data_IF_042217462140
#
_entry.id   IF_042217462140
#
_cell.length_a   1.000
_cell.length_b   1.000
_cell.length_c   1.000
_cell.angle_alpha   90.00
_cell.angle_beta   90.00
_cell.angle_gamma   90.00
#
_symmetry.space_group_name_H-M   'P 1'
#
loop_
_entity.id
_entity.type
_entity.pdbx_description
1 polymer ?
#
# COMPACT_ATOMS: atom_id res chain seq x y z
N UNK A 1 -65.40 61.91 19.46
CA UNK A 1 -65.05 60.73 18.24
C UNK A 1 -64.43 59.98 19.06
N UNK A 2 -64.64 58.29 19.94
CA UNK A 2 -64.12 57.35 20.57
C UNK A 2 -63.46 56.76 20.08
N UNK A 3 -62.56 56.32 20.29
CA UNK A 3 -62.04 55.10 19.72
C UNK A 3 -62.10 54.08 20.86
N UNK A 4 -62.14 52.91 20.06
CA UNK A 4 -62.89 51.90 21.17
C UNK A 4 -61.54 50.94 21.04
N UNK A 5 -60.94 50.50 21.81
CA UNK A 5 -59.31 49.34 21.48
C UNK A 5 -59.72 47.37 20.95
N UNK A 6 -58.92 47.17 20.16
CA UNK A 6 -59.00 46.20 19.87
C UNK A 6 -58.26 45.04 20.69
N UNK A 7 -58.83 44.09 20.71
CA UNK A 7 -58.81 42.88 21.68
C UNK A 7 -57.86 41.98 20.97
N UNK A 8 -56.37 42.19 21.33
CA UNK A 8 -55.27 40.81 21.34
C UNK A 8 -55.83 39.43 21.42
N UNK A 9 -55.92 38.38 20.89
CA UNK A 9 -56.16 37.21 21.33
C UNK A 9 -55.01 36.31 22.23
N UNK A 10 -55.43 35.07 23.09
CA UNK A 10 -54.08 34.80 23.94
C UNK A 10 -53.37 34.04 23.12
N UNK A 11 -51.98 33.55 23.50
CA UNK A 11 -50.89 33.27 22.75
C UNK A 11 -50.90 31.68 23.98
N UNK A 12 -51.14 30.82 23.41
CA UNK A 12 -51.13 29.37 23.78
C UNK A 12 -49.18 28.80 23.97
N UNK A 13 -48.80 29.16 25.01
CA UNK A 13 -47.70 28.92 25.29
C UNK A 13 -47.57 27.42 25.04
N UNK A 14 -47.35 26.39 24.12
CA UNK A 14 -46.67 25.44 24.09
C UNK A 14 -44.89 25.10 24.49
N UNK A 15 -45.19 24.34 25.45
CA UNK A 15 -43.87 23.66 26.28
C UNK A 15 -43.11 22.89 25.71
N UNK A 16 -42.02 23.22 24.90
CA UNK A 16 -41.57 21.84 24.49
C UNK A 16 -40.30 21.58 25.45
N UNK A 17 -40.78 20.43 25.75
CA UNK A 17 -39.22 19.59 27.15
C UNK A 17 -38.15 19.65 25.86
N UNK A 18 -37.59 19.90 26.25
CA UNK A 18 -35.92 20.02 25.30
C UNK A 18 -35.76 18.28 26.24
N UNK A 19 -35.64 17.53 25.77
CA UNK A 19 -34.74 16.38 25.75
C UNK A 19 -33.26 16.51 26.27
N UNK A 20 -33.15 16.65 27.27
CA UNK A 20 -30.82 16.61 27.27
C UNK A 20 -30.67 15.28 27.30
N UNK A 21 -29.98 15.07 25.27
CA UNK A 21 -28.93 14.09 25.16
C UNK A 21 -27.74 14.48 26.04
N UNK A 22 -27.44 13.53 27.49
CA UNK A 22 -25.98 13.59 27.81
C UNK A 22 -25.31 12.82 26.81
N UNK A 23 -24.45 13.51 27.21
CA UNK A 23 -22.84 13.01 26.34
C UNK A 23 -22.79 11.59 26.27
N UNK A 24 -22.45 10.39 25.75
CA UNK A 24 -22.23 9.14 25.85
C UNK A 24 -20.86 9.28 26.33
N UNK A 25 -20.60 8.84 27.65
CA UNK A 25 -19.09 8.45 28.17
C UNK A 25 -18.21 7.48 27.31
N UNK A 26 -17.43 8.13 26.86
CA UNK A 26 -16.29 6.84 25.94
C UNK A 26 -16.06 5.77 27.04
N UNK A 27 -16.58 4.47 26.70
CA UNK A 27 -16.28 3.10 26.74
C UNK A 27 -15.01 2.76 27.10
N UNK A 28 -14.15 2.64 28.11
CA UNK A 28 -13.13 1.96 28.27
C UNK A 28 -13.02 0.98 27.22
N UNK A 29 -11.65 0.76 26.73
CA UNK A 29 -11.01 -0.61 25.80
C UNK A 29 -11.46 -1.64 27.01
N UNK A 30 -12.39 -2.58 26.36
CA UNK A 30 -12.93 -3.92 26.79
C UNK A 30 -11.10 -4.55 27.50
N UNK A 31 -11.11 -5.09 28.12
CA UNK A 31 -10.13 -5.79 28.83
C UNK A 31 -10.06 -7.00 27.81
N UNK A 32 -9.01 -7.81 27.01
CA UNK A 32 -8.97 -8.65 25.96
C UNK A 32 -9.53 -9.88 26.80
N UNK A 33 -11.10 -10.25 26.38
CA UNK A 33 -12.05 -11.20 26.22
C UNK A 33 -11.64 -12.31 26.35
N UNK A 34 -11.06 -13.45 27.49
CA UNK A 34 -10.29 -14.49 27.13
C UNK A 34 -11.33 -15.51 25.86
N UNK A 35 -9.83 -16.22 24.99
CA UNK A 35 -10.47 -16.50 23.74
C UNK A 35 -11.04 -17.37 24.13
N UNK A 36 -11.94 -18.31 23.00
CA UNK A 36 -12.59 -19.58 23.49
C UNK A 36 -11.58 -20.35 23.61
N UNK A 37 -11.61 -21.91 24.06
CA UNK A 37 -10.66 -22.93 23.90
C UNK A 37 -10.40 -23.17 23.05
N UNK A 38 -9.11 -23.23 22.27
CA UNK A 38 -8.59 -24.10 21.41
C UNK A 38 -9.68 -25.32 21.06
N UNK A 39 -9.80 -26.24 19.99
CA UNK A 39 -9.88 -27.26 19.99
C UNK A 39 -9.10 -28.53 20.60
N UNK A 40 -8.94 -29.76 21.28
CA UNK A 40 -8.08 -30.35 21.31
C UNK A 40 -7.18 -31.04 19.81
N UNK A 41 -6.49 -30.88 20.01
CA UNK A 41 -5.05 -31.12 18.53
C UNK A 41 -4.64 -30.30 18.07
N UNK A 42 -4.77 -28.60 18.34
CA UNK A 42 -4.07 -27.08 17.49
C UNK A 42 -3.05 -26.83 18.74
N UNK A 43 -1.77 -27.65 19.12
CA UNK A 43 -0.80 -27.10 19.77
C UNK A 43 0.41 -26.84 19.23
N UNK A 44 0.35 -26.17 17.72
CA UNK A 44 1.47 -25.65 16.47
C UNK A 44 0.49 -24.43 16.42
N UNK A 45 1.03 -23.15 16.79
CA UNK A 45 0.15 -21.80 16.26
C UNK A 45 1.07 -21.83 14.67
N UNK A 46 2.36 -22.10 14.34
CA UNK A 46 2.19 -22.05 12.91
C UNK A 46 1.52 -23.01 11.98
N UNK A 47 1.50 -24.27 12.43
CA UNK A 47 0.72 -24.92 11.33
C UNK A 47 -0.86 -24.45 11.48
N UNK A 48 -1.35 -24.01 12.34
CA UNK A 48 -2.74 -23.32 12.17
C UNK A 48 -2.54 -21.70 11.59
N UNK A 49 -1.66 -21.17 11.43
CA UNK A 49 -1.30 -19.89 10.46
C UNK A 49 -1.21 -20.34 9.16
N UNK A 50 -0.04 -21.53 8.86
CA UNK A 50 -0.56 -22.31 7.55
C UNK A 50 -1.54 -22.67 6.62
N UNK A 51 -2.50 -22.93 7.61
CA UNK A 51 -3.86 -23.24 7.16
C UNK A 51 -4.36 -22.33 7.07
N UNK A 52 -4.59 -20.97 7.71
CA UNK A 52 -5.31 -20.11 7.59
C UNK A 52 -4.90 -19.50 6.52
N UNK A 53 -3.41 -19.44 5.80
CA UNK A 53 -2.74 -18.51 4.89
C UNK A 53 -3.31 -19.08 3.40
N UNK A 54 -3.60 -20.27 3.37
CA UNK A 54 -4.33 -21.36 2.50
C UNK A 54 -5.62 -20.79 2.84
N UNK A 55 -6.11 -20.82 3.57
CA UNK A 55 -7.58 -21.02 3.50
C UNK A 55 -8.28 -19.46 3.13
N UNK A 56 -7.74 -18.40 3.69
CA UNK A 56 -8.07 -17.08 3.12
C UNK A 56 -7.37 -16.47 2.02
N UNK A 57 -7.92 -15.81 1.29
CA UNK A 57 -7.79 -14.79 0.25
C UNK A 57 -6.19 -13.62 0.66
N UNK A 58 -5.16 -13.92 0.55
CA UNK A 58 -4.30 -13.05 0.73
C UNK A 58 -3.87 -11.75 -0.06
N UNK A 59 -3.99 -11.02 -0.11
CA UNK A 59 -3.75 -9.80 -1.12
C UNK A 59 -2.82 -8.77 -0.53
N UNK A 60 -1.56 -8.46 -1.10
CA UNK A 60 0.10 -7.20 -0.92
C UNK A 60 -0.57 -6.50 -1.58
N UNK A 61 -0.73 -5.11 -1.30
CA UNK A 61 -0.70 -3.80 -1.57
C UNK A 61 0.24 -3.46 -2.26
N UNK A 62 1.49 -4.48 -2.80
CA UNK A 62 2.79 -3.68 -3.39
C UNK A 62 3.72 -4.85 -3.68
N UNK A 63 4.09 -5.26 -4.89
CA UNK A 63 5.30 -5.74 -5.01
C UNK A 63 5.76 -5.75 -6.47
N UNK A 64 7.20 -5.65 -6.41
CA UNK A 64 8.42 -4.99 -7.73
C UNK A 64 8.95 -5.88 -8.29
N UNK A 65 7.98 -6.94 -8.36
CA UNK A 65 8.50 -7.70 -9.71
C UNK A 65 8.63 -7.53 -10.98
N UNK A 66 7.58 -6.96 -11.64
CA UNK A 66 7.66 -5.98 -12.77
C UNK A 66 9.31 -5.54 -13.08
N UNK A 67 9.21 -4.61 -12.10
CA UNK A 67 10.84 -3.71 -12.58
C UNK A 67 11.80 -4.39 -12.35
N UNK A 68 12.00 -5.29 -11.03
CA UNK A 68 12.60 -6.43 -11.44
C UNK A 68 13.25 -7.26 -12.18
N UNK A 69 12.38 -7.61 -12.82
CA UNK A 69 12.43 -8.48 -14.11
C UNK A 69 12.40 -7.65 -15.56
N UNK A 70 12.34 -6.53 -15.44
CA UNK A 70 12.81 -5.46 -16.57
C UNK A 70 14.30 -4.96 -16.38
N UNK A 71 14.38 -4.91 -15.23
CA UNK A 71 16.22 -4.48 -14.76
C UNK A 71 16.80 -5.64 -15.19
N UNK A 72 16.51 -6.48 -14.95
CA UNK A 72 17.48 -8.05 -15.13
C UNK A 72 17.16 -8.79 -17.10
N UNK A 73 16.67 -8.04 -17.57
CA UNK A 73 16.45 -8.31 -19.16
C UNK A 73 18.10 -8.78 -19.44
N UNK A 74 17.86 -9.54 -20.40
CA UNK A 74 19.05 -9.81 -21.67
C UNK A 74 19.24 -8.30 -22.38
N UNK A 75 20.55 -8.42 -22.98
CA UNK A 75 20.28 -7.85 -24.11
C UNK A 75 19.73 -7.92 -25.38
N UNK A 76 18.50 -8.61 -25.54
CA UNK A 76 17.84 -8.31 -26.94
C UNK A 76 16.36 -7.99 -26.01
N UNK A 77 16.15 -7.37 -24.75
CA UNK A 77 15.11 -7.25 -23.95
C UNK A 77 14.49 -8.08 -23.44
N UNK A 78 14.62 -9.61 -23.22
CA UNK A 78 13.83 -10.45 -22.98
C UNK A 78 14.10 -10.55 -21.32
N UNK A 79 12.77 -11.38 -20.95
CA UNK A 79 12.45 -11.81 -19.46
C UNK A 79 13.30 -12.89 -19.86
N UNK A 80 13.99 -12.94 -18.62
CA UNK A 80 15.23 -14.36 -18.64
C UNK A 80 14.47 -15.68 -17.45
N UNK A 81 13.72 -14.73 -16.63
CA UNK A 81 13.29 -15.70 -15.46
C UNK A 81 12.21 -16.29 -15.31
N UNK A 82 11.80 -17.18 -15.08
CA UNK A 82 10.39 -17.87 -15.39
C UNK A 82 9.99 -17.99 -13.78
N UNK A 83 8.84 -17.14 -13.52
CA UNK A 83 8.59 -16.47 -12.30
C UNK A 83 7.16 -17.81 -11.61
N UNK A 84 6.44 -18.56 -12.83
CA UNK A 84 5.98 -19.50 -12.70
C UNK A 84 6.81 -20.69 -11.71
N UNK A 85 8.01 -20.67 -12.08
CA UNK A 85 8.54 -21.44 -11.14
C UNK A 85 9.27 -21.08 -10.19
N UNK A 86 10.52 -21.84 -9.60
CA UNK A 86 10.96 -21.34 -8.15
C UNK A 86 11.93 -20.73 -8.72
N UNK A 87 12.29 -19.14 -8.73
CA UNK A 87 13.51 -18.10 -9.20
C UNK A 87 14.85 -18.41 -7.52
N UNK A 88 16.08 -18.30 -8.16
CA UNK A 88 16.94 -18.30 -7.08
C UNK A 88 17.09 -16.79 -6.67
N UNK A 89 16.67 -15.88 -7.08
CA UNK A 89 16.62 -14.25 -7.20
C UNK A 89 15.25 -13.78 -7.05
N UNK A 90 15.30 -12.78 -6.16
CA UNK A 90 13.71 -11.70 -5.93
C UNK A 90 13.10 -12.55 -4.77
N UNK A 91 11.95 -11.80 -4.28
CA UNK A 91 11.35 -12.27 -3.25
C UNK A 91 10.40 -13.00 -3.59
N UNK A 92 9.71 -12.97 -5.14
CA UNK A 92 8.44 -13.34 -5.35
C UNK A 92 8.61 -14.34 -6.44
N UNK A 93 8.09 -15.50 -6.18
CA UNK A 93 7.79 -16.85 -7.93
C UNK A 93 6.48 -17.53 -7.55
N UNK A 94 5.63 -17.88 -8.36
CA UNK A 94 4.63 -18.72 -7.53
C UNK A 94 4.81 -19.99 -7.50
N UNK A 95 5.74 -20.29 -6.56
CA UNK A 95 6.03 -21.76 -5.94
C UNK A 95 6.24 -21.18 -4.76
N UNK A 96 7.08 -20.23 -4.23
CA UNK A 96 7.09 -19.13 -3.11
C UNK A 96 5.74 -18.81 -2.67
N UNK A 97 5.09 -17.86 -3.40
CA UNK A 97 4.03 -17.10 -3.64
C UNK A 97 2.25 -18.46 -2.87
N UNK A 98 2.67 -19.44 -3.15
CA UNK A 98 1.67 -20.54 -3.02
C UNK A 98 1.88 -21.37 -1.58
N UNK A 99 3.76 -21.54 -1.29
CA UNK A 99 3.93 -21.82 -0.33
C UNK A 99 3.32 -20.62 0.63
N UNK A 100 3.35 -19.91 0.69
CA UNK A 100 3.14 -18.61 1.56
C UNK A 100 1.65 -18.50 1.10
N UNK A 101 0.57 -18.77 0.50
CA UNK A 101 -0.66 -18.38 0.85
C UNK A 101 -0.52 -16.82 0.12
N UNK A 102 0.07 -16.54 -0.30
CA UNK A 102 -0.22 -15.16 -1.45
C UNK A 102 -1.03 -15.25 -2.35
N UNK A 103 -2.29 -14.17 -2.88
CA UNK A 103 -2.65 -14.85 -3.83
C UNK A 103 -2.83 -13.97 -4.83
N UNK A 104 -2.59 -12.57 -4.24
CA UNK A 104 -3.43 -11.64 -5.17
C UNK A 104 -1.76 -10.18 -4.86
N UNK A 105 -0.99 -10.23 -5.43
CA UNK A 105 0.07 -9.32 -4.97
C UNK A 105 0.22 -8.30 -6.38
N UNK A 106 -0.17 -6.88 -5.89
CA UNK A 106 -0.63 -5.82 -6.90
C UNK A 106 0.96 -5.45 -7.41
N UNK A 107 0.86 -5.96 -8.91
CA UNK A 107 2.22 -5.58 -9.57
C UNK A 107 2.33 -4.50 -9.70
N UNK A 108 3.42 -4.10 -9.02
CA UNK A 108 4.17 -2.57 -8.98
C UNK A 108 4.84 -2.08 -10.37
N UNK A 109 3.82 -1.13 -10.92
CA UNK A 109 4.50 -0.34 -12.36
C UNK A 109 5.03 0.73 -11.90
N UNK A 110 6.09 0.35 -11.66
CA UNK A 110 7.39 1.17 -10.69
C UNK A 110 7.97 2.12 -11.70
N UNK A 111 8.04 3.40 -11.50
CA UNK A 111 8.61 4.44 -12.75
C UNK A 111 9.74 5.11 -11.81
N UNK A 112 11.04 4.91 -12.18
CA UNK A 112 12.10 5.52 -11.70
C UNK A 112 12.21 7.18 -12.02
N UNK A 113 12.26 7.56 -10.77
CA UNK A 113 12.16 9.02 -11.19
C UNK A 113 13.13 9.64 -12.48
N UNK A 114 14.45 9.12 -12.60
CA UNK A 114 15.05 9.02 -14.11
C UNK A 114 13.98 9.50 -15.49
N UNK A 115 13.40 9.04 -15.57
CA UNK A 115 12.00 9.01 -16.33
C UNK A 115 11.10 9.94 -16.77
N UNK A 116 10.84 10.66 -15.41
CA UNK A 116 10.08 11.59 -15.50
C UNK A 116 10.51 12.72 -16.10
N UNK A 117 12.40 12.77 -15.52
CA UNK A 117 13.41 13.57 -16.02
C UNK A 117 13.49 13.49 -18.05
N UNK A 118 13.72 12.38 -17.96
CA UNK A 118 14.38 12.09 -20.06
C UNK A 118 12.81 11.87 -20.45
N UNK A 119 11.94 12.20 -20.33
CA UNK A 119 10.02 12.17 -20.46
C UNK A 119 9.89 11.00 -21.11
N UNK A 120 10.30 9.60 -20.59
CA UNK A 120 10.46 8.06 -21.14
C UNK A 120 9.33 7.48 -20.05
N UNK A 121 9.06 8.43 -18.99
CA UNK A 121 7.90 7.78 -17.73
C UNK A 121 6.69 6.60 -17.93
N UNK A 122 6.18 7.05 -19.54
CA UNK A 122 5.21 6.70 -20.04
C UNK A 122 5.09 4.75 -21.06
N UNK A 123 6.50 5.34 -22.09
CA UNK A 123 6.75 4.37 -22.22
C UNK A 123 7.41 3.39 -21.73
N UNK A 124 7.91 3.59 -20.40
CA UNK A 124 8.38 2.29 -19.38
C UNK A 124 7.42 2.03 -18.79
N UNK A 125 6.02 3.11 -18.32
CA UNK A 125 4.87 1.95 -17.69
C UNK A 125 4.72 1.33 -18.09
N UNK A 126 4.38 1.82 -19.71
CA UNK A 126 3.41 0.48 -20.77
C UNK A 126 4.33 -0.88 -21.06
N UNK A 127 5.43 -0.61 -21.37
CA UNK A 127 6.01 -2.07 -21.20
C UNK A 127 6.38 -2.85 -19.80
N UNK A 128 6.23 -1.91 -18.97
CA UNK A 128 5.58 -2.73 -17.33
C UNK A 128 4.20 -3.31 -17.48
N UNK A 129 3.34 -2.74 -18.11
CA UNK A 129 1.83 -2.98 -18.00
C UNK A 129 1.86 -4.62 -19.06
N UNK A 130 2.63 -4.03 -19.81
CA UNK A 130 2.55 -5.30 -21.23
C UNK A 130 3.30 -6.18 -20.52
N UNK A 131 4.33 -6.57 -20.08
CA UNK A 131 5.01 -7.64 -19.39
C UNK A 131 4.31 -8.14 -18.66
N UNK A 132 3.52 -7.53 -17.42
CA UNK A 132 2.77 -7.97 -16.77
C UNK A 132 1.25 -8.97 -17.29
N UNK A 133 0.75 -8.46 -18.65
CA UNK A 133 -0.29 -9.02 -18.99
C UNK A 133 0.25 -10.04 -19.78
N UNK A 134 2.16 -9.84 -20.20
CA UNK A 134 2.18 -11.13 -20.74
C UNK A 134 2.39 -12.82 -19.84
N UNK A 135 2.39 -12.66 -18.48
CA UNK A 135 2.49 -13.41 -17.76
C UNK A 135 1.32 -14.49 -17.59
N UNK A 136 0.06 -13.67 -17.75
CA UNK A 136 -1.20 -15.00 -18.00
C UNK A 136 -0.81 -15.44 -19.22
N UNK A 137 -0.73 -14.64 -20.10
CA UNK A 137 -0.73 -15.80 -21.78
C UNK A 137 0.47 -16.62 -21.93
N UNK A 138 1.56 -16.26 -20.79
CA UNK A 138 2.63 -17.42 -21.08
C UNK A 138 2.48 -18.78 -19.78
N UNK A 139 1.98 -18.18 -18.49
CA UNK A 139 1.47 -18.92 -17.47
C UNK A 139 0.06 -19.30 -17.26
N UNK A 140 -0.94 -19.73 -18.23
CA UNK A 140 -2.43 -19.12 -18.12
C UNK A 140 -3.15 -20.13 -16.88
N UNK A 141 -2.12 -21.46 -16.68
CA UNK A 141 -2.90 -21.78 -15.59
C UNK A 141 -1.82 -21.59 -14.07
N UNK A 142 -1.17 -20.83 -13.77
CA UNK A 142 -0.94 -20.14 -12.61
C UNK A 142 -1.39 -18.80 -12.61
N UNK A 143 -1.43 -18.25 -13.25
CA UNK A 143 -1.61 -16.71 -13.34
C UNK A 143 -3.16 -16.18 -13.83
N UNK A 144 -3.16 -14.84 -13.80
CA UNK A 144 -4.57 -14.58 -14.08
C UNK A 144 -4.45 -13.14 -13.70
N UNK A 145 -4.46 -12.20 -15.18
CA UNK A 145 -5.47 -10.65 -14.45
C UNK A 145 -6.36 -10.63 -13.78
N UNK A 146 -5.84 -9.33 -13.54
CA UNK A 146 -7.13 -8.73 -12.46
C UNK A 146 -7.61 -7.30 -12.49
N UNK A 147 -8.77 -6.73 -12.81
CA UNK A 147 -9.02 -5.44 -12.70
C UNK A 147 -10.21 -5.01 -12.16
N UNK A 148 -10.50 -5.73 -11.16
CA UNK A 148 -11.70 -5.65 -10.31
C UNK A 148 -11.45 -6.71 -8.77
N UNK A 149 -12.18 -6.11 -7.63
CA UNK A 149 -12.18 -7.38 -6.67
C UNK A 149 -12.94 -8.55 -6.71
N UNK A 150 -14.04 -8.59 -8.14
CA UNK A 150 -14.74 -9.64 -8.64
C UNK A 150 -14.04 -10.80 -8.87
N UNK A 151 -13.00 -10.29 -9.99
CA UNK A 151 -12.01 -11.14 -10.96
C UNK A 151 -10.69 -11.76 -9.87
N UNK A 152 -10.25 -10.99 -8.72
CA UNK A 152 -9.18 -11.49 -7.96
C UNK A 152 -10.08 -12.94 -6.92
N UNK A 153 -11.27 -12.32 -6.78
CA UNK A 153 -11.68 -13.82 -5.85
C UNK A 153 -11.91 -15.06 -7.47
N UNK A 154 -12.56 -14.97 -8.23
CA UNK A 154 -12.41 -15.58 -9.10
C UNK A 154 -10.94 -16.52 -9.66
N UNK A 155 -10.26 -15.62 -9.48
CA UNK A 155 -8.71 -16.38 -9.72
C UNK A 155 -8.57 -16.96 -8.19
N UNK A 156 -8.42 -16.26 -7.43
CA UNK A 156 -8.47 -17.24 -5.86
C UNK A 156 -9.20 -18.61 -5.85
N UNK A 157 -10.92 -18.23 -6.39
CA UNK A 157 -11.25 -19.69 -6.65
C UNK A 157 -10.79 -20.91 -7.33
N UNK A 158 -10.58 -20.19 -8.64
CA UNK A 158 -9.92 -20.99 -9.67
C UNK A 158 -8.26 -21.43 -9.25
N UNK A 159 -7.89 -21.25 -7.84
CA UNK A 159 -6.61 -21.83 -7.62
C UNK A 159 -5.32 -20.96 -8.24
N UNK A 160 -5.73 -19.85 -8.90
CA UNK A 160 -4.37 -18.99 -9.52
C UNK A 160 -4.18 -17.85 -8.89
N UNK A 161 -2.90 -17.22 -8.94
CA UNK A 161 -2.63 -16.21 -8.66
C UNK A 161 -2.97 -14.82 -9.41
N UNK A 162 -3.78 -13.88 -9.10
CA UNK A 162 -4.34 -12.67 -9.34
C UNK A 162 -3.23 -11.77 -9.67
N UNK A 163 -3.28 -11.08 -10.30
CA UNK A 163 -2.20 -10.11 -10.89
C UNK A 163 -2.57 -8.72 -10.89
N UNK A 164 -3.38 -8.16 -10.11
CA UNK A 164 -4.31 -6.62 -9.92
C UNK A 164 -2.64 -5.71 -10.32
N UNK A 165 -3.01 -4.87 -11.12
CA UNK A 165 -1.92 -3.87 -11.52
C UNK A 165 -1.75 -2.34 -10.46
N UNK A 166 -0.60 -1.79 -9.65
CA UNK A 166 -1.04 -0.21 -9.71
C UNK A 166 0.52 0.31 -9.88
N UNK A 167 0.46 1.44 -10.55
CA UNK A 167 1.25 2.49 -11.20
C UNK A 167 1.85 3.46 -10.03
N UNK A 168 3.06 3.13 -9.77
CA UNK A 168 4.12 3.94 -8.74
C UNK A 168 4.53 4.90 -9.50
N UNK A 169 4.67 6.11 -9.16
CA UNK A 169 5.03 7.08 -9.43
C UNK A 169 4.20 7.74 -10.84
N UNK A 170 2.81 8.81 -10.71
CA UNK A 170 1.84 9.33 -11.57
C UNK A 170 2.70 10.32 -12.35
N UNK A 171 3.94 10.09 -12.89
CA UNK A 171 4.94 10.66 -13.79
C UNK A 171 4.35 10.12 -15.09
N UNK A 172 3.56 9.33 -15.71
CA UNK A 172 2.90 9.27 -16.68
C UNK A 172 1.91 9.78 -17.18
N UNK A 173 1.04 10.45 -16.04
CA UNK A 173 0.00 11.16 -16.41
C UNK A 173 0.38 12.69 -16.53
N UNK A 174 0.46 12.98 -17.83
CA UNK A 174 1.13 14.54 -18.11
C UNK A 174 -0.25 15.35 -18.46
N UNK A 175 -1.34 15.00 -18.08
CA UNK A 175 -2.59 15.88 -18.49
C UNK A 175 -3.69 14.67 -17.72
N UNK A 176 -5.19 15.67 -18.05
CA UNK A 176 -5.72 14.57 -16.92
C UNK A 176 -6.57 13.56 -17.75
N UNK A 177 -6.46 13.30 -19.36
CA UNK A 177 -7.32 12.67 -19.79
C UNK A 177 -6.34 11.42 -19.79
N UNK A 178 -4.72 11.68 -19.31
CA UNK A 178 -4.01 10.42 -19.50
C UNK A 178 -4.70 9.09 -18.50
N UNK A 179 -5.71 9.51 -17.77
CA UNK A 179 -5.80 9.08 -16.24
C UNK A 179 -7.19 7.58 -16.95
N UNK A 180 -7.71 7.68 -18.02
CA UNK A 180 -8.60 6.63 -18.92
C UNK A 180 -7.54 6.10 -19.19
N UNK A 181 -6.42 6.59 -20.15
CA UNK A 181 -5.39 5.74 -20.73
C UNK A 181 -4.84 4.74 -19.23
N UNK A 182 -4.42 5.22 -18.65
CA UNK A 182 -4.03 4.56 -17.34
C UNK A 182 -4.92 3.47 -16.53
N UNK A 183 -6.30 3.73 -16.64
CA UNK A 183 -7.28 2.60 -16.16
C UNK A 183 -7.26 1.71 -17.26
N UNK A 184 -8.06 1.88 -18.65
CA UNK A 184 -7.91 1.36 -19.71
C UNK A 184 -6.36 -0.07 -19.82
N UNK A 185 -5.57 0.62 -19.34
CA UNK A 185 -4.22 -0.35 -18.96
C UNK A 185 -4.29 -1.68 -18.27
N UNK A 186 -5.63 -1.23 -17.29
CA UNK A 186 -5.68 -2.35 -16.15
C UNK A 186 -4.91 -1.80 -14.85
N UNK A 187 -4.67 -0.67 -14.79
CA UNK A 187 -4.20 0.42 -13.43
C UNK A 187 -5.11 0.32 -12.49
N UNK A 188 -5.46 -0.20 -10.94
CA UNK A 188 -6.07 -0.03 -10.07
C UNK A 188 -5.91 1.11 -9.22
N UNK A 189 -4.79 1.30 -8.97
CA UNK A 189 -4.06 2.28 -8.05
C UNK A 189 -3.30 3.49 -8.64
N UNK A 190 -2.70 4.65 -8.60
CA UNK A 190 -2.02 5.49 -8.87
C UNK A 190 -1.26 6.16 -7.79
N UNK A 191 0.44 5.47 -7.15
CA UNK A 191 1.08 6.21 -6.70
C UNK A 191 1.42 7.71 -7.11
N UNK A 192 1.16 8.91 -6.80
CA UNK A 192 1.53 9.94 -7.43
C UNK A 192 2.56 10.88 -7.78
N UNK A 193 3.53 10.33 -6.50
CA UNK A 193 4.74 10.59 -6.81
C UNK A 193 5.97 9.14 -6.31
N UNK A 194 6.84 9.04 -6.01
CA UNK A 194 7.82 8.29 -5.88
C UNK A 194 8.92 9.18 -4.88
N UNK A 195 10.19 8.80 -5.40
CA UNK A 195 11.34 9.67 -4.92
C UNK A 195 11.93 11.27 -5.19
N UNK A 196 11.05 11.63 -6.38
CA UNK A 196 11.17 13.26 -6.40
C UNK A 196 9.76 14.06 -6.25
N UNK A 197 9.63 15.14 -6.62
CA UNK A 197 8.20 15.76 -6.64
C UNK A 197 8.46 15.70 -8.26
N UNK A 198 7.20 15.79 -8.94
CA UNK A 198 6.64 15.79 -10.27
C UNK A 198 5.31 16.99 -10.63
N UNK A 199 4.98 16.49 -12.06
CA UNK A 199 4.04 17.53 -12.27
C UNK A 199 2.95 17.34 -11.45
N UNK A 200 2.51 16.59 -10.42
CA UNK A 200 1.18 15.72 -9.88
C UNK A 200 1.54 16.70 -8.40
N UNK A 201 1.94 16.35 -7.42
CA UNK A 201 2.48 16.18 -6.27
C UNK A 201 4.04 16.66 -5.36
N UNK A 202 3.88 16.65 -4.29
CA UNK A 202 5.45 16.85 -3.67
C UNK A 202 5.96 15.37 -3.09
N UNK A 203 6.87 15.12 -3.19
CA UNK A 203 7.42 13.99 -2.35
C UNK A 203 7.78 13.92 -1.02
N UNK A 204 7.95 13.05 -0.66
CA UNK A 204 8.27 12.71 1.18
C UNK A 204 9.63 12.59 1.35
N UNK A 205 10.77 12.70 -0.31
CA UNK A 205 11.88 12.33 -0.28
C UNK A 205 12.18 13.73 -1.36
N UNK A 206 11.80 14.32 -1.31
CA UNK A 206 12.31 15.57 -2.07
C UNK A 206 12.13 17.09 -0.98
N UNK A 207 12.92 17.29 -0.56
CA UNK A 207 13.44 18.85 0.28
C UNK A 207 12.57 19.76 -0.38
N UNK A 208 12.57 20.24 -1.85
CA UNK A 208 12.47 21.02 -2.80
C UNK A 208 10.68 21.91 -2.37
N UNK A 209 9.82 20.71 -2.17
CA UNK A 209 8.04 20.79 -1.76
C UNK A 209 8.11 22.38 -2.49
N UNK A 210 8.14 21.68 -4.07
CA UNK A 210 7.30 22.48 -5.58
C UNK A 210 6.27 22.87 -5.35
N UNK A 211 5.06 22.43 -5.04
CA UNK A 211 3.82 22.99 -4.93
C UNK A 211 2.75 23.02 -3.71
N UNK A 212 4.22 22.43 -2.43
CA UNK A 212 3.28 22.45 -1.30
C UNK A 212 2.36 21.87 -0.85
N UNK A 213 1.86 20.82 -1.60
CA UNK A 213 1.22 19.49 -1.44
C UNK A 213 0.88 19.19 -2.87
N UNK A 214 -0.60 18.90 -3.63
CA UNK A 214 -0.81 18.96 -4.85
C UNK A 214 -0.54 19.92 -5.61
N UNK A 215 -0.25 19.88 -6.94
CA UNK A 215 -0.19 20.63 -7.68
C UNK A 215 -1.98 20.65 -8.37
N UNK A 216 -1.99 21.88 -9.30
CA UNK A 216 -3.28 22.28 -9.88
C UNK A 216 -4.02 20.74 -10.79
N UNK A 217 -3.04 20.61 -11.52
CA UNK A 217 -3.00 19.06 -12.44
C UNK A 217 -3.45 17.74 -11.22
N UNK A 218 -2.37 17.69 -10.36
CA UNK A 218 -2.61 16.46 -9.22
C UNK A 218 -4.01 16.97 -8.62
N UNK A 219 -4.44 17.59 -7.97
CA UNK A 219 -6.24 18.02 -7.61
C UNK A 219 -6.81 17.52 -8.71
N UNK A 220 -6.83 17.76 -10.15
CA UNK A 220 -7.54 17.57 -11.06
C UNK A 220 -7.69 15.87 -11.54
N UNK A 221 -5.86 15.50 -11.72
CA UNK A 221 -6.22 13.83 -11.73
C UNK A 221 -6.35 13.24 -10.43
N UNK A 222 -6.41 13.12 -9.11
CA UNK A 222 -7.20 12.77 -8.24
C UNK A 222 -9.22 12.79 -8.31
N UNK A 223 -8.90 14.00 -8.82
CA UNK A 223 -10.88 14.20 -9.07
C UNK A 223 -10.92 13.03 -10.42
N UNK A 224 -10.42 12.90 -11.07
CA UNK A 224 -10.80 12.18 -12.86
C UNK A 224 -10.99 10.65 -12.12
N UNK A 225 -9.44 10.31 -11.34
CA UNK A 225 -9.38 8.57 -10.89
C UNK A 225 -9.93 8.55 -10.06
N UNK A 226 -10.88 9.14 -8.79
CA UNK A 226 -12.49 8.93 -8.51
C UNK A 226 -13.31 8.69 -9.35
N UNK A 227 -13.02 9.63 -10.38
CA UNK A 227 -14.28 9.20 -11.68
C UNK A 227 -14.20 7.64 -12.21
N UNK A 228 -13.20 7.22 -12.74
CA UNK A 228 -12.99 6.56 -13.38
C UNK A 228 -12.55 5.20 -12.73
N UNK A 229 -12.51 4.97 -11.17
CA UNK A 229 -12.38 4.29 -10.64
C UNK A 229 -11.22 3.66 -10.15
N UNK A 230 -10.17 4.48 -10.23
CA UNK A 230 -8.54 4.23 -9.65
C UNK A 230 -8.48 4.87 -8.27
N UNK A 231 -8.09 3.55 -7.59
CA UNK A 231 -7.75 4.11 -5.81
C UNK A 231 -7.13 5.33 -6.21
N UNK A 232 -6.69 6.26 -4.88
CA UNK A 232 -5.73 7.06 -4.84
C UNK A 232 -4.48 6.66 -3.80
N UNK A 233 -3.56 6.16 -3.94
CA UNK A 233 -2.51 5.97 -3.47
C UNK A 233 -1.33 6.99 -2.52
N UNK A 234 -1.24 7.29 -1.82
CA UNK A 234 -0.61 8.19 -0.68
C UNK A 234 0.76 7.65 -0.33
N UNK A 235 1.31 6.94 -1.05
CA UNK A 235 2.73 6.08 -0.12
C UNK A 235 3.44 7.02 -1.17
N UNK A 236 4.62 7.46 -0.57
CA UNK A 236 6.01 8.57 -1.08
C UNK A 236 4.91 9.97 -1.30
N UNK A 237 4.13 9.96 -1.07
CA UNK A 237 3.53 11.53 -0.97
C UNK A 237 4.15 12.16 0.42
N UNK A 238 4.73 13.91 0.33
CA UNK A 238 4.66 14.48 1.55
C UNK A 238 3.31 14.84 2.23
N UNK A 239 3.64 15.34 3.65
CA UNK A 239 2.19 15.34 4.56
C UNK A 239 1.32 16.03 4.15
N UNK A 240 1.83 17.32 3.39
CA UNK A 240 0.94 18.14 2.83
C UNK A 240 -0.11 17.46 1.18
N UNK A 241 0.63 17.09 0.42
CA UNK A 241 0.16 16.32 -0.62
C UNK A 241 -1.07 15.44 0.07
N UNK A 242 -0.11 14.80 1.11
CA UNK A 242 -1.59 13.40 1.69
C UNK A 242 -3.00 14.66 2.00
N UNK A 243 -2.68 15.62 3.19
CA UNK A 243 -3.59 16.49 3.47
C UNK A 243 -4.80 16.77 2.44
N UNK A 244 -3.96 17.29 1.38
CA UNK A 244 -4.81 17.75 -0.42
C UNK A 244 -5.45 16.39 -0.57
N UNK A 245 -4.88 15.48 -0.78
CA UNK A 245 -5.90 14.04 -1.09
C UNK A 245 -6.84 14.12 -0.43
N UNK A 246 -6.74 13.85 0.84
CA UNK A 246 -7.67 13.51 1.78
C UNK A 246 -8.57 14.70 1.77
N UNK A 247 -8.32 16.24 1.94
CA UNK A 247 -9.50 16.96 1.60
C UNK A 247 -10.56 16.83 0.12
N UNK A 248 -10.13 16.05 -0.96
CA UNK A 248 -10.71 16.51 -1.88
C UNK A 248 -10.78 14.81 -2.84
N UNK A 249 -11.17 14.11 -1.32
CA UNK A 249 -11.10 12.52 -2.10
C UNK A 249 -12.70 12.27 -1.87
N UNK A 250 -13.09 11.85 -2.99
CA UNK A 250 -14.98 10.67 -3.16
C UNK A 250 -14.93 9.71 -3.09
N UNK A 251 -13.89 9.03 -2.73
CA UNK A 251 -13.73 7.58 -2.82
C UNK A 251 -12.24 6.81 -1.54
N UNK A 252 -12.57 5.89 -1.27
CA UNK A 252 -11.53 5.63 0.04
C UNK A 252 -10.00 5.52 -1.08
N UNK A 253 -9.06 6.32 0.12
CA UNK A 253 -7.69 6.07 -0.18
C UNK A 253 -7.17 5.48 0.26
N UNK A 254 -5.60 4.93 0.09
CA UNK A 254 -5.33 3.72 0.15
C UNK A 254 -3.50 4.18 0.05
N UNK A 255 -2.62 3.77 1.15
CA UNK A 255 -1.58 3.70 1.57
C UNK A 255 -1.64 2.22 0.96
N UNK A 256 -0.25 2.44 -0.28
CA UNK A 256 -0.31 0.95 -0.42
C UNK A 256 1.01 0.10 0.01
N UNK A 257 2.11 0.83 0.51
CA UNK A 257 3.03 0.19 1.32
C UNK A 257 3.73 1.50 2.05
N UNK A 258 3.10 1.98 3.22
CA UNK A 258 3.54 2.96 4.24
C UNK A 258 3.38 2.13 5.81
N UNK A 259 4.27 2.75 6.49
CA UNK A 259 4.33 2.33 7.60
C UNK A 259 3.63 3.10 8.80
N UNK A 260 3.90 3.29 10.30
CA UNK A 260 3.45 4.04 11.03
C UNK A 260 4.66 4.68 11.86
N UNK A 261 4.84 5.96 11.41
CA UNK A 261 5.55 6.84 11.68
C UNK A 261 5.75 6.84 13.33
N UNK A 262 5.40 6.35 14.06
CA UNK A 262 5.20 6.04 15.43
C UNK A 262 6.49 5.59 15.88
N UNK A 263 6.86 4.36 14.94
CA UNK A 263 8.36 3.88 15.15
C UNK A 263 9.45 4.34 14.12
N UNK A 264 9.25 5.54 13.39
CA UNK A 264 10.49 6.35 12.65
C UNK A 264 10.21 7.44 12.98
N UNK A 265 10.26 8.09 14.49
CA UNK A 265 9.71 9.77 14.10
C UNK A 265 10.54 11.09 13.53
N UNK A 266 10.00 11.42 12.94
CA UNK A 266 9.93 12.86 12.18
C UNK A 266 10.21 12.31 10.53
N UNK A 267 10.40 10.99 10.00
CA UNK A 267 9.77 10.40 8.85
C UNK A 267 9.02 10.47 8.01
N UNK A 268 8.68 11.40 7.02
CA UNK A 268 7.41 11.29 6.39
C UNK A 268 6.51 10.45 5.38
N UNK A 269 7.82 9.89 4.92
CA UNK A 269 7.66 8.28 4.37
C UNK A 269 6.94 7.25 4.89
N UNK A 270 6.56 8.05 6.26
CA UNK A 270 5.67 6.68 7.02
C UNK A 270 4.60 7.59 7.49
N UNK A 271 3.52 7.03 7.87
CA UNK A 271 2.40 7.97 8.07
C UNK A 271 2.33 8.59 9.53
N UNK A 272 1.95 9.42 9.74
CA UNK A 272 1.44 9.78 11.16
C UNK A 272 0.06 9.52 11.78
N UNK A 273 -0.34 9.57 12.77
CA UNK A 273 -1.38 9.16 13.45
C UNK A 273 -2.84 10.13 13.08
N UNK A 274 -2.49 11.06 13.02
CA UNK A 274 -3.03 12.18 12.27
C UNK A 274 -3.90 11.94 10.61
N UNK A 275 -2.54 11.12 9.96
CA UNK A 275 -2.80 10.74 8.73
C UNK A 275 -3.40 9.16 8.71
N UNK A 276 -3.18 8.31 9.18
CA UNK A 276 -3.73 7.03 9.39
C UNK A 276 -5.24 6.96 9.86
N UNK A 277 -5.76 7.90 10.43
CA UNK A 277 -7.24 8.41 10.75
C UNK A 277 -7.43 9.10 9.51
N UNK A 278 -6.91 10.08 8.87
CA UNK A 278 -7.67 10.43 7.79
C UNK A 278 -7.70 9.43 6.71
N UNK A 279 -6.77 9.30 6.00
CA UNK A 279 -6.92 7.46 5.29
C UNK A 279 -8.14 6.54 5.87
N UNK A 280 -8.35 6.67 7.51
CA UNK A 280 -9.43 5.60 7.74
C UNK A 280 -10.71 6.25 7.28
N UNK A 281 -10.99 7.67 8.22
CA UNK A 281 -12.13 8.35 7.93
C UNK A 281 -12.47 8.42 6.13
N UNK A 282 -11.91 8.17 5.42
CA UNK A 282 -12.78 7.82 4.08
C UNK A 282 -12.41 6.65 3.70
N UNK A 283 -12.60 5.77 4.48
CA UNK A 283 -12.86 4.47 4.41
C UNK A 283 -12.10 3.55 3.74
N UNK A 284 -11.06 4.17 3.55
CA UNK A 284 -9.77 3.51 3.52
C UNK A 284 -8.94 2.51 4.00
N UNK A 285 -7.49 2.43 3.64
CA UNK A 285 -6.71 1.11 4.31
C UNK A 285 -5.32 1.92 4.40
N UNK A 286 -4.31 1.41 4.98
CA UNK A 286 -3.07 1.15 5.09
C UNK A 286 -2.18 0.38 5.56
N UNK A 287 -1.57 -0.14 4.24
CA UNK A 287 -1.18 -1.76 4.25
C UNK A 287 0.52 -0.92 4.79
N UNK A 288 1.36 -2.16 5.32
CA UNK A 288 2.32 -1.95 6.39
C UNK A 288 3.41 -2.64 5.29
N UNK A 289 4.51 -1.68 5.38
CA UNK A 289 5.60 -2.32 4.23
C UNK A 289 6.25 -3.14 5.19
N UNK A 290 6.89 -3.93 4.71
CA UNK A 290 7.86 -5.27 5.43
C UNK A 290 9.29 -4.37 5.48
N UNK A 291 10.03 -3.79 4.47
CA UNK A 291 11.42 -3.13 4.83
C UNK A 291 11.65 -2.95 6.25
N UNK A 292 12.89 -3.37 6.77
CA UNK A 292 13.45 -3.19 7.96
C UNK A 292 12.87 -1.42 8.49
N UNK A 293 14.11 -0.55 7.63
CA UNK A 293 14.28 0.49 7.22
C UNK A 293 12.67 1.41 7.73
N UNK A 294 11.25 1.05 6.96
CA UNK A 294 9.96 1.46 7.48
C UNK A 294 9.51 1.17 8.48
N UNK A 295 10.44 -0.09 9.28
CA UNK A 295 9.82 -0.34 10.48
C UNK A 295 10.36 -0.26 11.60
N UNK A 296 11.90 0.50 11.69
CA UNK A 296 12.44 0.37 12.75
C UNK A 296 13.26 1.96 12.53
N UNK A 297 13.29 2.81 13.78
CA UNK A 297 14.11 4.49 13.29
C UNK A 297 15.76 3.72 13.43
N UNK A 298 16.20 2.77 13.98
CA UNK A 298 17.72 2.55 14.34
C UNK A 298 17.81 2.15 12.88
N UNK A 299 17.44 0.67 12.40
CA UNK A 299 17.50 0.38 11.30
C UNK A 299 17.52 1.33 10.04
N UNK A 300 16.85 1.89 9.93
CA UNK A 300 16.77 3.36 9.37
C UNK A 300 17.90 4.43 9.48
N UNK A 301 17.97 4.69 10.49
CA UNK A 301 19.56 5.25 10.94
C UNK A 301 20.54 4.68 10.08
N UNK A 302 20.61 3.65 10.40
CA UNK A 302 22.08 2.63 9.57
C UNK A 302 21.99 2.50 8.77
N UNK A 303 20.78 2.27 7.33
CA UNK A 303 20.85 2.70 6.46
C UNK A 303 21.45 3.59 5.58
N UNK A 304 20.94 4.75 6.47
CA UNK A 304 21.08 6.21 5.82
C UNK A 304 22.91 6.32 5.71
N UNK A 305 23.21 6.18 7.17
CA UNK A 305 24.69 6.17 7.38
C UNK A 305 25.48 5.06 6.33
N UNK A 306 24.80 3.74 5.63
CA UNK A 306 26.07 3.29 5.08
C UNK A 306 25.40 3.97 3.46
N UNK A 307 24.31 4.17 3.10
CA UNK A 307 24.08 4.77 1.67
C UNK A 307 25.00 5.99 1.52
N UNK A 308 25.64 6.71 2.80
CA UNK A 308 26.47 8.01 2.67
C UNK A 308 27.64 7.37 2.52
N UNK A 309 27.98 6.76 2.98
CA UNK A 309 29.61 5.46 2.73
C UNK A 309 29.73 5.40 1.39
N UNK A 310 28.40 4.73 1.05
CA UNK A 310 28.77 3.99 -0.22
C UNK A 310 28.76 5.64 -1.43
N UNK A 311 28.27 6.52 -1.63
CA UNK A 311 28.25 7.58 -2.08
C UNK A 311 29.44 8.30 -1.61
N UNK A 312 30.07 8.14 -0.87
CA UNK A 312 31.01 8.79 -0.41
C UNK A 312 32.18 7.70 -1.39
N UNK A 313 32.59 6.47 -1.21
CA UNK A 313 33.11 5.57 -1.76
C UNK A 313 33.03 5.81 -3.60
N UNK A 314 31.54 6.05 -3.76
CA UNK A 314 31.38 6.34 -5.63
C UNK A 314 32.17 7.48 -5.87
N UNK A 315 31.79 8.27 -5.05
CA UNK A 315 32.26 10.17 -5.43
C UNK A 315 33.91 10.07 -5.67
N UNK A 316 34.80 9.03 -4.90
CA UNK A 316 36.47 9.34 -4.94
C UNK A 316 36.30 8.46 -6.36
N UNK A 317 35.99 7.64 -7.11
CA UNK A 317 35.86 7.33 -7.73
C UNK A 317 35.63 7.99 -9.23
N UNK A 318 34.65 8.96 -9.09
CA UNK A 318 33.90 9.53 -10.24
C UNK A 318 32.93 8.61 -10.77
N UNK A 319 31.95 8.28 -10.07
CA UNK A 319 31.19 6.92 -10.43
C UNK A 319 29.67 7.68 -9.45
N UNK A 320 28.71 7.21 -10.26
CA UNK A 320 27.10 7.67 -9.97
C UNK A 320 26.18 6.57 -9.36
N UNK A 321 25.34 6.37 -8.80
CA UNK A 321 23.93 5.34 -8.51
C UNK A 321 23.21 5.44 -9.95
N UNK A 322 23.66 4.15 -10.11
CA UNK A 322 22.91 3.44 -11.68
C UNK A 322 24.26 2.95 -12.84
N UNK A 323 25.73 3.24 -12.52
CA UNK A 323 26.02 2.77 -13.46
C UNK A 323 26.62 1.37 -12.79
N UNK A 324 27.17 0.61 -13.77
CA UNK A 324 27.08 -0.92 -13.71
C UNK A 324 28.53 -1.31 -12.51
N UNK A 325 29.54 -0.35 -12.24
CA UNK A 325 30.65 -0.46 -11.87
C UNK A 325 30.12 -0.22 -10.37
N UNK A 326 29.52 1.17 -10.07
CA UNK A 326 28.74 1.89 -9.45
C UNK A 326 28.03 0.57 -7.69
N UNK A 327 26.91 -0.34 -8.58
CA UNK A 327 26.53 -1.65 -8.31
C UNK A 327 27.60 -2.28 -7.56
N UNK A 328 28.32 -2.58 -8.12
CA UNK A 328 29.39 -3.69 -8.10
C UNK A 328 30.50 -3.24 -6.41
N UNK A 329 30.34 -1.89 -6.52
CA UNK A 329 30.95 -1.14 -5.51
C UNK A 329 29.72 -1.28 -3.83
N UNK A 330 28.47 -0.74 -4.33
CA UNK A 330 27.58 -1.26 -3.22
C UNK A 330 27.44 -2.73 -2.63
N UNK A 331 27.10 -3.19 -3.94
CA UNK A 331 26.74 -4.91 -3.03
C UNK A 331 28.39 -5.58 -2.54
N UNK A 332 29.23 -4.73 -3.48
CA UNK A 332 30.64 -5.70 -2.28
C UNK A 332 30.19 -4.70 -0.59
N UNK A 333 30.21 -3.51 -0.93
CA UNK A 333 30.16 -2.93 1.04
C UNK A 333 29.07 -3.46 1.68
N UNK A 334 27.78 -3.73 0.83
CA UNK A 334 26.84 -4.06 1.54
C UNK A 334 27.24 -6.09 2.38
N UNK A 335 27.87 -6.87 1.25
CA UNK A 335 28.68 -7.52 1.67
C UNK A 335 29.32 -7.53 3.13
N UNK A 336 30.19 -6.81 3.19
CA UNK A 336 31.14 -6.73 4.09
C UNK A 336 30.62 -5.85 5.55
N UNK A 337 29.92 -4.82 5.09
CA UNK A 337 28.94 -4.34 6.44
C UNK A 337 27.67 -4.55 6.70
N UNK A 338 27.11 -5.92 6.59
CA UNK A 338 25.57 -6.37 6.56
C UNK A 338 24.93 -5.20 7.47
N UNK A 339 23.96 -4.74 7.17
CA UNK A 339 23.22 -3.76 7.83
C UNK A 339 22.31 -4.67 9.37
N UNK A 340 21.65 -4.24 10.32
CA UNK A 340 20.93 -4.48 11.00
C UNK A 340 19.10 -4.93 10.37
N UNK A 341 18.45 -5.71 10.58
CA UNK A 341 17.65 -5.94 10.39
C UNK A 341 15.98 -6.08 11.35
N UNK A 342 15.13 -6.05 11.18
CA UNK A 342 14.16 -5.81 12.09
C UNK A 342 13.75 -7.39 12.14
N UNK A 343 12.66 -7.93 12.72
CA UNK A 343 12.16 -9.10 12.71
C UNK A 343 10.44 -8.92 12.51
N UNK A 344 9.49 -10.12 11.83
CA UNK A 344 8.23 -9.96 11.75
C UNK A 344 7.69 -9.94 13.07
N UNK A 345 7.77 -9.56 14.22
CA UNK A 345 6.98 -9.55 15.28
C UNK A 345 6.88 -7.68 15.16
N UNK A 346 8.04 -6.98 14.64
CA UNK A 346 8.19 -5.68 14.22
C UNK A 346 6.73 -5.36 13.30
N UNK A 347 6.57 -6.00 12.40
CA UNK A 347 5.83 -5.79 11.17
C UNK A 347 4.10 -5.60 12.02
N UNK A 348 4.40 -6.73 12.95
CA UNK A 348 2.84 -7.02 13.75
C UNK A 348 3.02 -5.65 14.42
N UNK A 349 3.66 -4.89 15.17
CA UNK A 349 4.01 -4.26 16.27
C UNK A 349 3.05 -2.56 15.04
N UNK A 350 3.09 -2.90 13.57
CA UNK A 350 3.03 -1.64 13.40
C UNK A 350 1.22 -2.28 12.89
N UNK A 351 1.04 -3.11 13.12
CA UNK A 351 -0.20 -3.64 12.75
C UNK A 351 -1.29 -3.07 13.91
N UNK A 352 -0.33 -3.77 14.77
CA UNK A 352 -1.78 -3.35 16.21
C UNK A 352 -1.62 -2.32 16.56
N UNK A 353 -0.61 -1.17 16.44
CA UNK A 353 -0.92 0.53 16.04
C UNK A 353 -1.68 0.79 15.56
N UNK A 354 -1.99 0.78 14.10
CA UNK A 354 -2.82 0.91 13.64
C UNK A 354 -4.26 0.57 14.20
N UNK A 355 -4.33 -0.35 14.21
CA UNK A 355 -5.63 -1.17 14.51
C UNK A 355 -6.06 -0.98 16.18
N UNK A 356 -4.95 -0.05 16.98
CA UNK A 356 -5.53 0.73 17.93
C UNK A 356 -5.43 2.21 17.65
N UNK A 357 -5.49 2.68 16.59
CA UNK A 357 -5.85 3.97 16.10
C UNK A 357 -6.83 3.81 15.35
N UNK A 358 -7.34 3.34 14.46
CA UNK A 358 -8.73 3.49 13.52
C UNK A 358 -9.26 2.11 13.14
N UNK A 359 -8.84 0.66 13.86
CA UNK A 359 -9.86 -0.20 13.65
C UNK A 359 -9.05 -1.51 12.69
N UNK A 360 -9.44 -2.81 12.92
CA UNK A 360 -8.69 -3.97 12.06
C UNK A 360 -8.92 -3.78 10.54
N UNK A 361 -10.24 -3.12 10.35
CA UNK A 361 -11.03 -2.99 8.94
C UNK A 361 -10.30 -1.57 8.15
N UNK A 362 -9.44 -1.47 8.56
CA UNK A 362 -8.31 -0.13 7.73
C UNK A 362 -6.67 -0.60 8.08
N UNK A 363 -6.41 -1.63 7.97
CA UNK A 363 -5.01 -2.23 7.99
C UNK A 363 -4.62 -3.36 6.71
N UNK A 364 -3.82 -3.60 6.40
CA UNK A 364 -3.19 -4.52 5.45
C UNK A 364 -1.93 -5.04 5.36
N UNK A 365 -1.90 -5.81 4.29
CA UNK A 365 -0.40 -5.63 3.57
C UNK A 365 0.00 -5.27 2.39
N UNK A 366 1.53 -4.12 2.51
CA UNK A 366 1.83 -4.20 1.52
C UNK A 366 3.35 -3.89 2.00
N UNK A 367 3.78 -5.18 1.23
CA UNK A 367 5.21 -5.73 1.65
C UNK A 367 6.32 -5.40 1.32
N UNK A 368 6.08 -4.75 0.11
CA UNK A 368 7.30 -3.83 -0.72
C UNK A 368 8.14 -5.33 -1.23
N UNK A 369 8.06 -6.32 -1.51
CA UNK A 369 8.46 -7.38 -1.61
C UNK A 369 9.46 -7.37 -3.42
N UNK A 370 10.61 -7.47 -3.39
CA UNK A 370 11.47 -7.06 -4.54
C UNK A 370 12.08 -5.46 -4.87
N UNK A 371 11.13 -4.32 -4.10
CA UNK A 371 11.09 -3.19 -4.07
C UNK A 371 12.48 -2.66 -2.92
N UNK A 372 12.48 -3.65 -1.62
CA UNK A 372 13.37 -2.73 -0.27
C UNK A 372 14.95 -3.63 -0.07
N UNK A 373 15.44 -4.42 -1.30
CA UNK A 373 16.43 -5.29 -1.31
C UNK A 373 16.85 -5.94 -0.50
N UNK A 374 17.47 -6.21 0.35
CA UNK A 374 18.33 -7.17 1.22
C UNK A 374 17.62 -6.98 2.54
N UNK A 375 16.46 -5.68 2.37
CA UNK A 375 16.53 -5.26 3.83
C UNK A 375 14.73 -5.83 4.60
N UNK A 376 14.68 -6.94 3.98
CA UNK A 376 13.24 -7.35 4.56
C UNK A 376 13.43 -8.07 6.27
N UNK A 377 12.62 -8.41 6.70
CA UNK A 377 12.65 -8.69 8.40
C UNK A 377 12.97 -10.02 8.67
N UNK A 378 13.93 -10.74 9.51
CA UNK A 378 14.06 -12.17 9.89
C UNK A 378 12.69 -12.58 10.15
N UNK A 379 12.30 -13.77 9.45
CA UNK A 379 11.22 -14.55 9.27
C UNK A 379 10.13 -14.13 8.23
N UNK A 380 10.72 -13.21 7.62
CA UNK A 380 9.31 -12.20 6.49
C UNK A 380 10.51 -12.39 5.47
N UNK A 381 10.96 -12.91 4.98
CA UNK A 381 12.23 -13.12 3.76
C UNK A 381 12.07 -12.94 2.26
N UNK A 382 10.73 -13.52 2.29
CA UNK A 382 9.82 -13.73 1.19
C UNK A 382 8.68 -13.45 0.96
N UNK A 383 8.08 -14.03 -0.30
CA UNK A 383 6.53 -14.19 -0.38
C UNK A 383 6.18 -15.32 0.61
N UNK A 384 6.85 -16.61 0.39
CA UNK A 384 6.21 -18.09 1.57
C UNK A 384 6.63 -17.73 3.09
N UNK A 385 6.88 -16.01 3.21
CA UNK A 385 6.68 -16.13 4.84
C UNK A 385 5.70 -15.77 5.89
N UNK A 386 4.52 -15.51 4.87
CA UNK A 386 3.22 -14.31 5.59
C UNK A 386 3.06 -15.74 6.55
N UNK A 387 2.53 -17.48 6.59
CA UNK A 387 2.42 -17.51 7.55
C UNK A 387 3.11 -17.31 9.23
N UNK A 388 4.11 -16.71 8.81
CA UNK A 388 5.38 -16.32 10.00
C UNK A 388 4.33 -15.23 10.86
N UNK A 389 4.00 -14.20 9.91
CA UNK A 389 3.59 -13.05 10.25
C UNK A 389 1.93 -13.32 11.31
N UNK A 390 1.19 -14.53 10.71
CA UNK A 390 -0.21 -14.77 10.96
C UNK A 390 0.05 -15.18 11.93
N UNK A 391 1.24 -16.31 12.29
CA UNK A 391 1.71 -16.96 13.40
C UNK A 391 1.73 -15.97 14.21
N UNK A 392 2.38 -14.62 14.60
CA UNK A 392 2.59 -13.68 15.22
C UNK A 392 0.94 -12.83 15.77
N UNK A 393 0.01 -12.87 14.43
CA UNK A 393 -0.93 -12.47 14.93
C UNK A 393 -2.05 -12.97 15.92
N UNK A 394 -1.82 -14.27 15.56
CA UNK A 394 -2.52 -15.52 16.25
C UNK A 394 -1.93 -15.42 17.83
N UNK A 395 -0.92 -15.22 17.82
CA UNK A 395 -0.07 -15.14 19.48
C UNK A 395 -0.29 -13.67 20.21
N UNK A 396 -0.69 -12.89 19.26
CA UNK A 396 -1.46 -11.86 20.04
C UNK A 396 -2.44 -11.40 20.11
N UNK A 397 -3.40 -12.63 19.71
CA UNK A 397 -4.98 -12.75 20.22
C UNK A 397 -5.94 -12.26 19.20
N UNK A 398 -5.38 -11.74 17.48
CA UNK A 398 -6.09 -11.85 17.25
C UNK A 398 -7.13 -13.10 16.40
N UNK A 399 -8.20 -12.70 15.82
CA UNK A 399 -9.35 -13.55 15.99
C UNK A 399 -9.30 -13.82 14.23
N UNK A 400 -9.21 -15.15 14.25
CA UNK A 400 -9.76 -15.33 12.48
C UNK A 400 -10.27 -14.94 11.64
N UNK A 401 -11.33 -14.04 12.09
CA UNK A 401 -12.20 -13.39 11.11
C UNK A 401 -11.52 -11.74 10.78
N UNK A 402 -10.67 -11.21 12.10
CA UNK A 402 -9.70 -10.14 11.56
C UNK A 402 -8.80 -10.02 11.44
N UNK A 403 -7.57 -11.69 11.43
CA UNK A 403 -6.73 -12.02 10.48
C UNK A 403 -7.14 -12.26 8.89
N UNK A 404 -8.75 -12.60 8.87
CA UNK A 404 -8.88 -12.75 7.03
C UNK A 404 -9.31 -11.52 6.68
N UNK A 405 -9.65 -10.49 7.67
CA UNK A 405 -9.60 -9.11 7.10
C UNK A 405 -8.41 -8.22 6.81
N UNK A 406 -7.44 -8.46 7.19
CA UNK A 406 -6.02 -8.06 7.20
C UNK A 406 -5.68 -8.40 6.67
N UNK A 407 -5.36 -9.63 5.64
CA UNK A 407 -5.20 -10.83 4.92
C UNK A 407 -5.36 -10.12 3.36
N UNK A 408 -7.01 -10.09 3.31
CA UNK A 408 -7.39 -9.25 1.71
C UNK A 408 -8.72 -8.70 1.98
N UNK A 409 -9.45 -9.21 2.47
CA UNK A 409 -10.63 -8.68 2.69
C UNK A 409 -10.87 -7.20 2.61
N UNK A 410 -9.74 -6.19 3.63
CA UNK A 410 -10.09 -4.91 3.77
C UNK A 410 -9.83 -4.24 2.20
N UNK A 411 -8.49 -5.02 1.92
CA UNK A 411 -7.94 -3.69 0.50
C UNK A 411 -9.33 -4.44 -0.73
N UNK A 412 -9.39 -5.94 -0.89
CA UNK A 412 -11.23 -5.81 -1.76
C UNK A 412 -12.30 -5.07 -1.34
N UNK A 413 -12.66 -4.57 0.02
CA UNK A 413 -13.31 -4.05 0.62
C UNK A 413 -13.62 -2.13 -0.06
N UNK A 414 -12.02 -1.89 -0.30
CA UNK A 414 -11.82 -0.38 -0.38
C UNK A 414 -11.48 -0.84 -2.08
N UNK A 415 -11.56 -1.78 -2.93
CA UNK A 415 -11.51 -1.33 -4.33
C UNK A 415 -13.07 -1.42 -4.64
N UNK A 416 -13.85 -2.23 -3.97
CA UNK A 416 -15.07 -2.54 -4.55
C UNK A 416 -16.23 -0.94 -4.61
N UNK A 417 -15.45 -0.48 -3.01
CA UNK A 417 -15.63 0.54 -2.88
C UNK A 417 -15.65 1.80 -3.96
N UNK A 418 -14.32 1.77 -4.15
CA UNK A 418 -13.79 3.00 -5.70
C UNK A 418 -14.50 2.28 -6.75
N UNK A 419 -14.76 1.27 -6.96
CA UNK A 419 -15.23 0.79 -8.43
C UNK A 419 -17.00 1.06 -8.36
N UNK A 420 -17.63 1.29 -7.15
CA UNK A 420 -18.95 1.55 -6.75
C UNK A 420 -19.12 2.97 -6.79
N UNK A 421 -18.41 3.81 -6.53
CA UNK A 421 -18.36 5.27 -6.87
C UNK A 421 -18.02 5.69 -8.23
N UNK A 422 -17.04 4.58 -9.20
CA UNK A 422 -17.10 5.41 -10.28
C UNK A 422 -18.02 4.88 -11.26
N UNK A 423 -19.04 3.64 -10.69
CA UNK A 423 -19.95 3.69 -11.13
C UNK A 423 -21.48 4.42 -11.37
N UNK A 424 -21.64 5.17 -10.11
CA UNK A 424 -22.25 6.10 -9.86
C UNK A 424 -22.02 7.21 -10.67
N UNK A 425 -20.90 7.50 -10.43
CA UNK A 425 -20.21 8.84 -11.54
C UNK A 425 -20.71 9.06 -12.77
N UNK A 426 -20.31 7.64 -13.22
CA UNK A 426 -20.67 7.44 -14.84
C UNK A 426 -22.25 7.19 -15.35
N UNK A 427 -23.18 7.23 -14.43
CA UNK A 427 -24.79 6.95 -14.26
C UNK A 427 -25.30 8.27 -14.32
N UNK A 428 -24.80 9.75 -13.23
CA UNK A 428 -25.31 10.75 -13.72
C UNK A 428 -24.57 11.93 -14.06
#
# INVERSE_FOLDING_TARGET
MVHAPLRRPPILLAAIALAACAPASPKSPAAPGASPPTAPGEADPLARARRLAHRFLIADGHVDVPYRLYATRDPDGRITENIAGRTPEGDFDAVRAREGGLDAPFMSIYVPAKHQIDGTAKTVAKTLVDMVRGFEARWPDTFALATSADEIEAAFAAGKIALPMGLENGAPIERVEDVQTIHDWGIRYVTLTHSKDNALADSSFDDRHTHGGLSELGKAVVREMNRVGIMVDVSHLSDDAIRDVLAIAQAPVIASHSSARKFTPGWQRNLSDELIRGVAATGGIVMVNFGSSFLDDEVRKAREKRWEAIEALLAERGLSFGEPEAKKIADAYDREHPGPRTTVERVADHIDHIVSLVGVEHVGFGSDFDGVGDSLPEGLRDVSAYPNLLRVLLERGYTEPEIEAICGKNLLRVLRAVEAHARRSAAG
#
